data_IF_591893312196
#
_entry.id   IF_591893312196
#
_cell.length_a   1.000
_cell.length_b   1.000
_cell.length_c   1.000
_cell.angle_alpha   90.00
_cell.angle_beta   90.00
_cell.angle_gamma   90.00
#
_symmetry.space_group_name_H-M   'P 1'
#
loop_
_entity.id
_entity.type
_entity.pdbx_description
1 polymer ?
#
# COMPACT_ATOMS: atom_id res chain seq x y z
N UNK A 1 -47.44 -54.55 -45.91
CA UNK A 1 -46.46 -53.95 -44.83
C UNK A 1 -45.34 -53.03 -45.62
N UNK A 2 -44.84 -52.67 -46.14
CA UNK A 2 -43.84 -51.68 -47.44
C UNK A 2 -43.22 -50.80 -46.49
N UNK A 3 -42.10 -51.60 -45.80
CA UNK A 3 -40.75 -50.82 -45.17
C UNK A 3 -40.30 -49.89 -46.07
N UNK A 4 -40.72 -48.42 -45.33
CA UNK A 4 -40.47 -47.23 -46.08
C UNK A 4 -39.61 -46.29 -45.35
N UNK A 5 -38.01 -46.62 -46.10
CA UNK A 5 -36.80 -46.40 -45.77
C UNK A 5 -36.79 -44.45 -45.16
N UNK A 6 -35.94 -44.29 -44.27
CA UNK A 6 -36.28 -42.82 -43.64
C UNK A 6 -36.15 -42.19 -44.86
N UNK A 7 -36.99 -41.06 -44.25
CA UNK A 7 -37.25 -39.69 -45.60
C UNK A 7 -35.61 -39.23 -45.17
N UNK A 8 -34.64 -38.97 -46.30
CA UNK A 8 -33.66 -38.22 -46.85
C UNK A 8 -33.21 -37.77 -45.34
N UNK A 9 -31.49 -38.02 -45.42
CA UNK A 9 -30.62 -36.88 -44.30
C UNK A 9 -30.55 -35.48 -45.19
N UNK A 10 -31.38 -34.83 -45.68
CA UNK A 10 -31.04 -33.27 -45.83
C UNK A 10 -30.48 -33.16 -45.40
N UNK A 11 -28.62 -32.71 -46.26
CA UNK A 11 -27.55 -32.23 -45.36
C UNK A 11 -28.27 -30.60 -44.95
N UNK A 12 -28.24 -30.43 -44.23
CA UNK A 12 -28.25 -29.06 -43.90
C UNK A 12 -27.33 -27.76 -43.96
N UNK A 13 -27.54 -26.84 -44.24
CA UNK A 13 -27.91 -25.97 -44.83
C UNK A 13 -26.12 -25.37 -44.35
N UNK A 14 -24.49 -26.03 -45.24
CA UNK A 14 -23.70 -26.00 -44.05
C UNK A 14 -23.17 -25.62 -42.83
N UNK A 15 -22.38 -26.28 -42.34
CA UNK A 15 -22.21 -26.00 -40.93
C UNK A 15 -20.55 -25.87 -40.34
N UNK A 16 -19.88 -26.15 -42.22
CA UNK A 16 -18.25 -26.56 -42.37
C UNK A 16 -17.78 -25.10 -42.41
N UNK A 17 -18.11 -23.74 -42.74
CA UNK A 17 -17.61 -22.77 -43.01
C UNK A 17 -18.14 -21.67 -41.81
N UNK A 18 -17.68 -22.12 -40.53
CA UNK A 18 -16.90 -21.01 -39.62
C UNK A 18 -15.69 -20.83 -40.11
N UNK A 19 -14.85 -20.00 -40.73
CA UNK A 19 -13.64 -20.01 -40.91
C UNK A 19 -12.94 -19.73 -39.46
N UNK A 20 -11.73 -20.55 -39.62
CA UNK A 20 -10.71 -20.12 -38.05
C UNK A 20 -10.28 -18.37 -37.76
N UNK A 21 -10.37 -17.84 -39.07
CA UNK A 21 -10.41 -16.09 -38.84
C UNK A 21 -11.35 -15.97 -37.99
N UNK A 22 -12.94 -16.36 -38.09
CA UNK A 22 -13.78 -16.29 -36.90
C UNK A 22 -13.75 -16.69 -35.42
N UNK A 23 -13.33 -18.01 -35.40
CA UNK A 23 -12.45 -18.10 -34.05
C UNK A 23 -11.63 -17.80 -32.99
N UNK A 24 -10.58 -17.57 -34.53
CA UNK A 24 -9.48 -16.58 -34.36
C UNK A 24 -10.01 -14.75 -33.36
N UNK A 25 -11.43 -14.21 -34.14
CA UNK A 25 -11.67 -12.92 -33.23
C UNK A 25 -12.15 -12.89 -32.17
N UNK A 26 -12.84 -14.33 -32.29
CA UNK A 26 -13.70 -14.73 -30.82
C UNK A 26 -12.69 -14.86 -30.24
N UNK A 27 -11.71 -15.64 -30.02
CA UNK A 27 -10.89 -15.65 -28.96
C UNK A 27 -10.31 -14.45 -28.76
N UNK A 28 -9.57 -13.89 -29.63
CA UNK A 28 -9.14 -12.29 -29.44
C UNK A 28 -10.60 -11.37 -28.90
N UNK A 29 -11.45 -11.42 -28.83
CA UNK A 29 -12.56 -10.82 -28.04
C UNK A 29 -12.45 -11.47 -26.77
N UNK A 30 -13.08 -12.63 -26.65
CA UNK A 30 -12.96 -12.86 -25.40
C UNK A 30 -11.34 -12.74 -24.42
N UNK A 31 -10.28 -13.18 -25.37
CA UNK A 31 -8.97 -12.23 -24.68
C UNK A 31 -9.05 -10.73 -23.89
N UNK A 32 -9.61 -9.86 -24.56
CA UNK A 32 -9.76 -8.31 -24.38
C UNK A 32 -10.87 -8.13 -23.15
N UNK A 33 -12.42 -8.72 -22.73
CA UNK A 33 -13.06 -8.69 -22.11
C UNK A 33 -12.14 -9.25 -20.75
N UNK A 34 -11.58 -10.61 -20.80
CA UNK A 34 -10.60 -11.04 -19.80
C UNK A 34 -9.62 -9.60 -19.15
N UNK A 35 -9.34 -9.52 -19.82
CA UNK A 35 -8.01 -8.30 -20.00
C UNK A 35 -8.67 -7.27 -18.80
N UNK A 36 -10.30 -6.45 -19.46
CA UNK A 36 -10.64 -5.82 -19.03
C UNK A 36 -11.00 -6.26 -17.99
N UNK A 37 -11.94 -7.04 -17.24
CA UNK A 37 -12.15 -7.90 -16.04
C UNK A 37 -10.60 -7.50 -15.20
N UNK A 38 -9.78 -7.97 -15.56
CA UNK A 38 -8.72 -7.67 -14.81
C UNK A 38 -7.95 -6.83 -14.29
N UNK A 39 -8.11 -5.88 -15.22
CA UNK A 39 -7.73 -3.97 -14.94
C UNK A 39 -8.47 -3.59 -14.15
N UNK A 40 -10.02 -3.88 -14.20
CA UNK A 40 -11.06 -3.46 -13.04
C UNK A 40 -10.76 -4.33 -12.06
N UNK A 41 -10.60 -5.48 -11.66
CA UNK A 41 -10.50 -5.72 -10.52
C UNK A 41 -8.94 -5.17 -9.44
N UNK A 42 -7.85 -4.98 -10.40
CA UNK A 42 -6.67 -4.54 -9.71
C UNK A 42 -7.18 -3.21 -9.66
N UNK A 43 -7.93 -1.77 -10.51
CA UNK A 43 -8.74 -1.14 -10.33
C UNK A 43 -9.20 -0.79 -9.23
N UNK A 44 -9.98 -2.37 -8.62
CA UNK A 44 -11.14 -2.02 -7.61
C UNK A 44 -10.43 -2.42 -5.86
N UNK A 45 -9.54 -2.79 -6.17
CA UNK A 45 -8.51 -3.20 -5.06
C UNK A 45 -7.64 -2.12 -4.94
N UNK A 46 -6.89 -1.40 -5.92
CA UNK A 46 -6.55 0.00 -5.81
C UNK A 46 -7.70 0.90 -5.28
N UNK A 47 -8.83 1.05 -5.28
CA UNK A 47 -9.98 2.19 -4.78
C UNK A 47 -10.15 1.66 -3.49
N UNK A 48 -9.96 0.50 -3.15
CA UNK A 48 -10.32 0.14 -1.74
C UNK A 48 -9.26 0.46 -1.08
N UNK A 49 -7.96 0.15 -1.28
CA UNK A 49 -6.87 0.25 -0.55
C UNK A 49 -6.66 2.06 -0.62
N UNK A 50 -7.22 2.82 -1.25
CA UNK A 50 -7.04 3.99 -1.36
C UNK A 50 -8.02 4.86 -0.35
N UNK A 51 -9.57 4.14 -0.46
CA UNK A 51 -10.43 4.82 0.65
C UNK A 51 -10.07 4.24 1.77
N UNK A 52 -9.42 2.89 2.51
CA UNK A 52 -8.85 2.47 3.40
C UNK A 52 -7.69 3.87 3.90
N UNK A 53 -7.05 4.20 3.09
CA UNK A 53 -5.39 5.19 3.55
C UNK A 53 -6.02 6.61 4.31
N UNK A 54 -7.48 6.53 3.49
CA UNK A 54 -7.65 8.07 4.25
C UNK A 54 -8.15 8.09 5.48
N UNK A 55 -9.13 6.61 6.16
CA UNK A 55 -9.44 5.93 7.57
C UNK A 55 -8.44 5.83 8.18
N UNK A 56 -7.27 5.28 8.09
CA UNK A 56 -6.07 4.85 8.97
C UNK A 56 -5.37 6.45 9.00
N UNK A 57 -5.32 7.25 7.65
CA UNK A 57 -4.23 8.72 7.94
C UNK A 57 -5.59 9.64 9.24
N UNK A 58 -6.58 9.51 9.34
CA UNK A 58 -7.50 10.03 9.87
C UNK A 58 -7.63 9.51 11.76
N UNK A 59 -6.89 8.19 11.55
CA UNK A 59 -6.78 7.39 12.90
C UNK A 59 -5.16 7.59 13.12
N UNK A 60 -4.65 7.90 12.61
CA UNK A 60 -3.05 8.24 12.58
C UNK A 60 -2.39 9.33 13.11
N UNK A 61 -3.56 10.81 12.34
CA UNK A 61 -3.58 12.10 13.07
C UNK A 61 -4.06 12.26 14.54
N UNK A 62 -5.32 11.74 14.71
CA UNK A 62 -5.64 11.62 15.82
C UNK A 62 -4.70 10.87 17.02
N UNK A 63 -4.34 9.66 16.83
CA UNK A 63 -3.22 8.91 17.69
C UNK A 63 -2.06 10.24 17.87
N UNK A 64 -1.56 10.99 16.61
CA UNK A 64 -0.69 11.52 17.22
C UNK A 64 -0.77 12.67 17.37
N UNK A 65 -2.10 13.41 17.67
CA UNK A 65 -2.63 14.41 18.67
C UNK A 65 -2.78 14.50 20.12
N UNK A 66 -3.42 12.85 20.41
CA UNK A 66 -3.49 12.39 21.90
C UNK A 66 -2.08 12.52 22.06
N UNK A 67 -1.15 11.64 21.47
CA UNK A 67 -0.06 10.87 21.71
C UNK A 67 0.76 12.35 22.14
N UNK A 68 -0.04 13.77 21.73
CA UNK A 68 0.79 14.49 21.80
C UNK A 68 0.86 15.49 22.94
N UNK A 69 -0.08 15.37 23.57
CA UNK A 69 -1.37 15.90 24.63
C UNK A 69 -0.50 15.00 26.00
N UNK A 70 -0.42 13.54 25.52
CA UNK A 70 0.36 12.11 26.40
C UNK A 70 1.97 12.91 27.15
N UNK A 71 2.50 13.54 25.70
CA UNK A 71 3.73 13.75 26.07
C UNK A 71 4.17 15.15 26.79
N UNK A 72 2.99 16.21 26.61
CA UNK A 72 2.96 17.00 27.24
C UNK A 72 2.35 17.09 28.33
N UNK A 73 1.42 16.38 28.85
CA UNK A 73 1.15 15.37 30.35
C UNK A 73 2.40 14.63 31.25
N UNK A 74 2.73 14.20 30.45
CA UNK A 74 3.81 13.68 31.37
C UNK A 74 5.06 14.15 31.51
N UNK A 75 5.49 15.32 30.63
CA UNK A 75 6.33 16.50 30.63
C UNK A 75 5.87 17.63 32.35
N UNK A 76 4.58 17.91 32.03
CA UNK A 76 4.09 18.75 32.99
C UNK A 76 4.21 17.52 34.44
N UNK A 77 3.86 16.57 34.86
CA UNK A 77 3.65 15.23 36.14
C UNK A 77 5.30 15.47 35.97
N UNK A 78 5.93 15.06 35.44
CA UNK A 78 7.88 15.04 36.08
C UNK A 78 7.76 16.40 36.62
N UNK A 79 7.51 17.44 35.57
CA UNK A 79 7.96 18.97 36.78
C UNK A 79 7.73 18.98 37.90
N UNK A 80 6.47 18.30 37.90
CA UNK A 80 5.47 18.74 39.66
C UNK A 80 6.30 17.71 40.08
N UNK A 81 6.46 16.46 40.31
CA UNK A 81 6.38 14.93 40.48
C UNK A 81 8.35 15.51 41.54
N UNK A 82 9.46 15.82 40.40
CA UNK A 82 11.01 16.22 40.53
C UNK A 82 10.75 17.62 41.39
N UNK A 83 9.88 18.47 41.23
CA UNK A 83 9.35 19.75 41.60
C UNK A 83 9.43 19.59 43.37
N UNK A 84 8.77 18.97 43.65
CA UNK A 84 8.58 18.53 44.98
C UNK A 84 9.71 17.93 45.51
N UNK A 85 10.84 17.41 45.02
CA UNK A 85 12.05 16.67 45.51
C UNK A 85 13.18 17.51 45.61
N UNK A 86 13.42 17.87 44.44
CA UNK A 86 14.68 18.60 44.15
C UNK A 86 14.47 20.05 43.95
N UNK A 87 13.24 20.52 44.12
CA UNK A 87 13.14 22.02 43.02
C UNK A 87 12.64 22.03 42.65
N UNK A 88 12.08 23.14 41.71
CA UNK A 88 11.44 23.46 40.38
C UNK A 88 12.41 23.70 39.53
N UNK A 89 13.59 24.69 39.88
CA UNK A 89 15.19 24.54 38.73
C UNK A 89 15.70 23.16 38.73
N UNK A 90 15.93 22.35 39.81
CA UNK A 90 16.32 20.98 39.38
C UNK A 90 15.68 20.24 38.53
N UNK A 91 14.54 20.26 38.59
CA UNK A 91 12.86 19.46 37.85
C UNK A 91 13.45 19.88 36.20
N UNK A 92 14.12 21.58 36.02
CA UNK A 92 13.95 21.76 34.51
C UNK A 92 14.97 21.41 34.07
N UNK A 93 16.00 21.61 34.95
CA UNK A 93 17.60 20.92 34.28
C UNK A 93 17.35 19.06 33.88
N UNK A 94 16.68 18.50 34.67
CA UNK A 94 17.05 17.18 34.77
C UNK A 94 16.15 17.05 33.80
N UNK A 95 14.99 17.64 33.50
CA UNK A 95 13.81 17.25 32.41
C UNK A 95 14.21 17.68 30.97
N UNK A 96 14.74 18.25 31.22
CA UNK A 96 15.41 19.23 29.87
C UNK A 96 16.43 18.10 28.98
N UNK A 97 17.77 18.44 30.02
CA UNK A 97 18.65 17.10 29.73
C UNK A 97 18.10 16.10 29.27
N UNK A 98 17.16 15.00 29.92
CA UNK A 98 16.94 13.85 29.77
C UNK A 98 16.41 13.80 28.06
N UNK A 99 15.45 14.97 27.89
CA UNK A 99 14.73 15.53 26.90
C UNK A 99 15.77 15.35 25.91
N UNK A 100 16.55 16.00 25.86
CA UNK A 100 17.69 16.93 25.24
C UNK A 100 18.41 15.10 24.56
N UNK A 101 18.53 14.16 25.35
CA UNK A 101 19.32 12.91 25.10
C UNK A 101 18.87 11.81 24.73
N UNK A 102 17.51 11.83 24.70
CA UNK A 102 16.68 11.06 24.12
C UNK A 102 16.32 11.53 22.39
N UNK A 103 16.44 12.89 22.50
CA UNK A 103 15.90 13.72 21.26
C UNK A 103 17.32 13.64 20.40
N UNK A 104 18.40 13.31 20.62
CA UNK A 104 19.25 13.23 20.00
C UNK A 104 19.65 11.81 20.17
N UNK A 105 19.55 11.30 20.72
CA UNK A 105 19.28 9.39 20.34
C UNK A 105 18.22 8.54 19.31
N UNK A 106 17.02 9.21 19.32
CA UNK A 106 16.28 9.32 17.85
C UNK A 106 16.81 10.19 16.70
N UNK A 107 17.23 11.02 16.84
CA UNK A 107 18.15 11.96 15.53
C UNK A 107 18.75 10.80 15.03
N UNK A 108 20.04 10.67 15.84
CA UNK A 108 20.96 9.85 15.54
C UNK A 108 20.45 8.61 14.92
N UNK A 109 19.65 7.80 15.47
CA UNK A 109 18.89 6.57 14.90
C UNK A 109 18.43 6.75 13.32
N UNK A 110 17.29 8.05 13.19
CA UNK A 110 16.85 8.42 12.31
C UNK A 110 18.28 8.92 11.12
N UNK A 111 18.79 9.50 11.41
CA UNK A 111 20.24 9.62 10.21
C UNK A 111 20.61 8.37 10.08
N UNK A 112 20.90 7.38 11.08
CA UNK A 112 21.83 6.16 10.53
C UNK A 112 20.66 5.27 9.17
N UNK A 113 19.43 5.34 9.73
CA UNK A 113 18.76 4.46 8.41
C UNK A 113 18.53 5.33 7.20
N UNK A 114 18.40 7.05 7.16
CA UNK A 114 18.52 7.49 6.20
C UNK A 114 20.26 7.57 5.52
N UNK A 115 20.68 7.27 5.84
CA UNK A 115 22.18 7.22 5.14
C UNK A 115 22.35 5.89 4.41
N UNK A 116 21.53 4.65 5.56
CA UNK A 116 21.56 3.48 4.76
C UNK A 116 20.94 3.09 3.20
N UNK A 117 19.77 4.14 3.89
CA UNK A 117 18.84 4.21 2.25
C UNK A 117 19.68 4.64 1.28
N UNK A 118 19.87 6.10 1.48
CA UNK A 118 20.62 6.90 0.51
C UNK A 118 21.79 5.92 -0.35
N UNK A 119 22.78 5.40 0.49
CA UNK A 119 23.40 4.52 0.16
C UNK A 119 22.97 3.30 -0.94
N UNK A 120 22.25 2.68 -1.02
CA UNK A 120 21.31 1.88 -1.52
C UNK A 120 21.17 2.35 -2.86
N UNK A 121 20.09 3.70 -2.59
CA UNK A 121 19.90 4.01 -3.88
C UNK A 121 21.14 4.71 -5.06
N UNK A 122 22.13 5.36 -4.25
CA UNK A 122 23.09 5.99 -4.77
C UNK A 122 23.69 4.56 -5.57
N UNK A 123 24.12 3.52 -5.24
CA UNK A 123 24.28 2.69 -5.76
C UNK A 123 24.09 2.20 -7.19
N UNK A 124 22.75 1.96 -6.75
CA UNK A 124 22.23 1.67 -7.92
C UNK A 124 21.62 2.18 -9.09
N UNK A 125 22.22 3.74 -9.43
CA UNK A 125 22.15 4.52 -9.80
C UNK A 125 23.09 4.44 -10.98
N UNK A 126 24.10 4.25 -10.16
CA UNK A 126 25.84 4.53 -10.47
C UNK A 126 25.62 2.57 -11.64
N UNK A 127 25.23 1.55 -10.97
CA UNK A 127 25.27 1.10 -12.25
C UNK A 127 24.02 0.56 -13.53
N UNK A 128 23.52 1.63 -13.44
CA UNK A 128 22.63 2.20 -14.81
C UNK A 128 23.31 2.84 -15.82
N UNK A 129 24.07 3.79 -14.96
CA UNK A 129 25.07 4.78 -15.49
C UNK A 129 26.28 4.49 -16.23
N UNK A 130 27.00 3.01 -16.04
CA UNK A 130 27.82 2.06 -16.35
C UNK A 130 27.14 1.27 -17.83
N UNK A 131 26.50 0.82 -18.01
CA UNK A 131 25.91 0.06 -18.91
C UNK A 131 25.48 1.12 -20.16
#
# INVERSE_FOLDING_TARGET
MLHQPPPGTEPGPGTDDVSLAEDLRLLADEAKILAKAELGFQKARATYAGQQVKKILALLVIGLVLFFFAAMAAVVGLLVALGQVIGAWGAMVVVTLGLAVLAGLCAMNAKRKLGAMKRIIANTTSEEARL
#
